data_IF_518161142708
#
_entry.id   IF_518161142708
#
_cell.length_a   1.000
_cell.length_b   1.000
_cell.length_c   1.000
_cell.angle_alpha   90.00
_cell.angle_beta   90.00
_cell.angle_gamma   90.00
#
_symmetry.space_group_name_H-M   'P 1'
#
loop_
_entity.id
_entity.type
_entity.pdbx_description
1 polymer ?
#
# COMPACT_ATOMS: atom_id res chain seq x y z
N UNK A 1 -20.97 -5.86 4.10
CA UNK A 1 -20.13 -7.07 3.11
C UNK A 1 -18.71 -7.27 3.38
N UNK A 2 -17.95 -8.60 3.30
CA UNK A 2 -16.81 -8.39 3.10
C UNK A 2 -15.64 -8.09 2.67
N UNK A 3 -14.71 -7.73 2.67
CA UNK A 3 -13.97 -7.07 1.53
C UNK A 3 -13.48 -8.31 0.61
N UNK A 4 -13.64 -7.80 -0.40
CA UNK A 4 -13.42 -8.90 -1.38
C UNK A 4 -12.48 -10.10 -1.23
N UNK A 5 -12.43 -11.42 -0.99
CA UNK A 5 -11.33 -12.00 -0.55
C UNK A 5 -10.72 -12.28 -2.23
N UNK A 6 -10.82 -11.78 -2.99
CA UNK A 6 -10.15 -12.26 -4.28
C UNK A 6 -8.37 -11.08 -4.52
N UNK A 7 -8.24 -10.46 -3.62
CA UNK A 7 -7.30 -10.20 -3.81
C UNK A 7 -5.94 -10.43 -3.11
N UNK A 8 -6.41 -11.81 -2.41
CA UNK A 8 -5.81 -12.21 -1.21
C UNK A 8 -4.49 -13.25 -2.01
N UNK A 9 -3.25 -13.12 -1.33
CA UNK A 9 -2.21 -13.93 -1.75
C UNK A 9 -1.04 -12.96 -2.03
N UNK A 10 0.03 -14.23 -2.52
CA UNK A 10 1.42 -13.50 -2.80
C UNK A 10 0.92 -12.53 -4.32
N UNK A 11 1.86 -10.99 -4.23
CA UNK A 11 1.44 -9.75 -5.29
C UNK A 11 3.41 -9.64 -5.63
N UNK A 12 3.66 -9.32 -6.64
CA UNK A 12 4.96 -7.99 -6.79
C UNK A 12 4.99 -7.22 -7.64
N UNK A 13 5.50 -5.97 -6.75
CA UNK A 13 5.85 -4.61 -7.24
C UNK A 13 6.41 -4.78 -8.54
N UNK A 14 5.37 -4.38 -9.91
CA UNK A 14 5.78 -3.88 -11.17
C UNK A 14 6.51 -2.89 -11.62
N UNK A 15 5.75 -1.44 -11.18
CA UNK A 15 6.34 -0.54 -11.54
C UNK A 15 5.04 0.56 -10.44
N UNK A 16 5.95 1.76 -10.10
CA UNK A 16 5.54 2.63 -8.69
C UNK A 16 5.63 4.27 -9.47
N UNK A 17 4.41 4.91 -9.27
CA UNK A 17 4.90 6.26 -9.33
C UNK A 17 4.00 6.99 -8.40
N UNK A 18 4.75 8.30 -8.24
CA UNK A 18 4.15 8.84 -7.08
C UNK A 18 4.23 10.84 -7.19
N UNK A 19 3.17 11.20 -6.80
CA UNK A 19 3.04 12.69 -7.09
C UNK A 19 4.16 13.95 -6.74
N UNK A 20 4.73 13.11 -5.63
CA UNK A 20 6.24 14.00 -5.55
C UNK A 20 7.36 12.79 -5.21
N UNK A 21 8.14 12.80 -6.12
CA UNK A 21 9.72 11.82 -6.28
C UNK A 21 10.08 11.71 -4.94
N UNK A 22 9.97 12.56 -4.02
CA UNK A 22 10.70 12.61 -2.62
C UNK A 22 10.38 11.30 -2.51
N UNK A 23 9.32 10.64 -2.06
CA UNK A 23 8.22 9.23 -1.77
C UNK A 23 8.97 8.62 -2.03
N UNK A 24 10.01 8.42 -3.48
CA UNK A 24 10.25 7.70 -4.21
C UNK A 24 11.96 7.15 -3.99
N UNK A 25 12.24 8.34 -3.92
CA UNK A 25 13.69 8.85 -5.24
C UNK A 25 14.95 7.80 -4.48
N UNK A 26 14.71 7.99 -3.16
CA UNK A 26 15.64 7.60 -2.04
C UNK A 26 16.24 6.02 -1.78
N UNK A 27 16.85 5.16 -1.96
CA UNK A 27 16.57 3.94 -1.06
C UNK A 27 15.54 4.05 0.22
N UNK A 28 15.67 5.34 0.93
CA UNK A 28 15.53 5.50 2.23
C UNK A 28 13.58 6.33 1.65
N UNK A 29 13.32 6.32 0.70
CA UNK A 29 12.41 7.27 0.42
C UNK A 29 11.11 6.17 1.02
N UNK A 30 10.30 7.56 1.58
CA UNK A 30 8.97 6.50 3.03
C UNK A 30 8.30 5.82 2.60
N UNK A 31 7.83 5.88 1.05
CA UNK A 31 6.82 4.66 0.37
C UNK A 31 7.34 3.75 -0.75
N UNK A 32 8.99 3.77 -0.33
CA UNK A 32 9.56 3.07 -1.50
C UNK A 32 9.63 1.25 -0.94
N UNK A 33 8.19 0.98 -1.16
CA UNK A 33 8.47 -0.58 -0.24
C UNK A 33 7.60 -1.37 -1.48
N UNK A 34 8.04 -2.85 -1.72
CA UNK A 34 7.41 -3.71 -2.10
C UNK A 34 6.66 -4.52 -1.76
N UNK A 35 4.98 -4.94 -1.84
CA UNK A 35 4.34 -5.70 -1.73
C UNK A 35 4.47 -7.09 -1.57
N UNK A 36 4.42 -8.12 -0.69
CA UNK A 36 4.89 -9.17 -0.67
C UNK A 36 3.74 -10.21 -0.84
N UNK A 37 2.86 -10.02 -0.19
CA UNK A 37 1.43 -10.72 0.16
C UNK A 37 0.42 -9.85 0.65
N UNK A 38 -0.93 -10.23 0.35
CA UNK A 38 -2.32 -9.91 1.40
C UNK A 38 -3.00 -10.49 1.77
N UNK A 39 -2.89 -10.29 2.92
CA UNK A 39 -3.99 -11.16 4.17
C UNK A 39 -5.26 -10.49 4.59
N UNK A 40 -6.60 -10.81 3.91
CA UNK A 40 -7.56 -10.29 4.94
C UNK A 40 -8.08 -11.06 6.36
N UNK A 41 -8.25 -9.96 7.02
CA UNK A 41 -8.78 -10.56 8.59
C UNK A 41 -10.36 -11.00 8.77
N UNK A 42 -9.86 -12.05 9.23
CA UNK A 42 -11.86 -12.49 9.87
C UNK A 42 -12.86 -10.74 9.79
N UNK A 43 -12.28 -9.52 10.33
CA UNK A 43 -12.86 -8.58 10.59
C UNK A 43 -13.03 -7.90 9.83
N UNK A 44 -12.75 -7.96 8.46
CA UNK A 44 -12.58 -7.23 7.05
C UNK A 44 -11.63 -6.21 6.74
N UNK A 45 -10.51 -6.07 7.80
CA UNK A 45 -9.18 -5.24 7.40
C UNK A 45 -8.24 -6.11 6.48
N UNK A 46 -7.39 -5.53 6.16
CA UNK A 46 -6.50 -6.00 5.40
C UNK A 46 -5.03 -6.08 6.25
N UNK A 47 -4.36 -7.21 6.11
CA UNK A 47 -2.88 -7.28 6.01
C UNK A 47 -2.21 -6.88 4.97
N UNK A 48 -1.33 -6.01 4.58
CA UNK A 48 0.12 -5.88 3.73
C UNK A 48 1.08 -6.19 4.33
N UNK A 49 2.06 -7.14 4.17
CA UNK A 49 2.96 -7.83 4.07
C UNK A 49 3.66 -6.69 3.05
N UNK A 50 4.71 -6.24 3.02
CA UNK A 50 6.06 -6.12 2.38
C UNK A 50 7.30 -5.54 2.98
N UNK A 51 8.24 -5.46 1.42
CA UNK A 51 9.38 -5.29 2.13
C UNK A 51 9.84 -3.82 1.70
N UNK A 52 10.93 -3.47 2.88
CA UNK A 52 11.27 -1.99 2.65
C UNK A 52 13.07 -2.02 3.43
N UNK A 53 13.46 -1.62 2.72
CA UNK A 53 14.98 -1.10 2.29
C UNK A 53 15.22 -0.36 3.85
N UNK A 54 15.71 -0.84 4.49
CA UNK A 54 15.89 -0.10 5.88
C UNK A 54 17.53 -0.14 6.09
N UNK A 55 18.68 0.92 6.24
CA UNK A 55 19.91 0.40 6.12
C UNK A 55 20.66 -0.57 5.80
N UNK A 56 20.51 -0.70 4.31
CA UNK A 56 20.94 -1.72 3.32
C UNK A 56 20.40 -2.72 3.23
N UNK A 57 19.47 -3.57 4.34
CA UNK A 57 18.94 -4.52 4.42
C UNK A 57 17.38 -4.28 4.23
N UNK A 58 16.85 -5.40 3.24
CA UNK A 58 15.30 -5.20 3.38
C UNK A 58 15.05 -6.02 4.31
N UNK A 59 13.67 -5.53 5.43
CA UNK A 59 13.27 -5.58 6.04
C UNK A 59 11.58 -5.77 6.00
N UNK A 60 11.23 -6.85 6.63
CA UNK A 60 9.58 -7.30 6.12
C UNK A 60 9.18 -6.26 7.00
N UNK A 61 7.86 -5.71 6.56
CA UNK A 61 6.69 -4.69 7.67
C UNK A 61 5.46 -5.38 7.33
N UNK A 62 4.93 -5.49 8.21
CA UNK A 62 3.58 -5.86 8.22
C UNK A 62 2.56 -4.24 8.49
N UNK A 63 1.71 -4.15 7.40
CA UNK A 63 0.92 -2.64 7.47
C UNK A 63 -0.54 -3.14 7.73
N UNK A 64 -1.11 -3.11 8.72
CA UNK A 64 -3.06 -3.23 9.21
C UNK A 64 -3.42 -2.07 8.30
N UNK A 65 -4.18 -2.51 7.51
CA UNK A 65 -5.31 -1.35 6.20
C UNK A 65 -6.64 -2.03 6.81
N UNK A 66 -7.57 -0.59 8.02
CA UNK A 66 -8.49 -0.85 8.52
C UNK A 66 -9.56 -0.83 7.33
N UNK A 67 -10.72 -1.31 6.93
CA UNK A 67 -11.92 -1.28 6.27
C UNK A 67 -12.34 0.34 6.35
N UNK A 68 -13.05 0.73 4.97
CA UNK A 68 -13.98 1.74 5.46
C UNK A 68 -15.80 1.10 5.22
N UNK A 69 -16.40 2.33 4.84
CA UNK A 69 -17.65 1.78 4.44
C UNK A 69 -17.82 1.44 2.76
N UNK A 70 -16.56 2.01 2.38
CA UNK A 70 -16.18 2.35 0.78
C UNK A 70 -15.12 0.71 0.72
N UNK A 71 -15.82 -0.59 -0.16
CA UNK A 71 -14.83 -1.60 0.43
C UNK A 71 -13.46 -1.04 -0.60
N UNK A 72 -13.17 -0.51 -1.44
CA UNK A 72 -12.01 0.03 -2.67
C UNK A 72 -11.16 0.53 -1.40
N UNK A 73 -11.73 1.40 -0.49
CA UNK A 73 -10.77 1.82 0.69
C UNK A 73 -10.50 1.41 1.96
N UNK A 74 -9.55 1.72 2.50
CA UNK A 74 -9.01 1.08 3.66
C UNK A 74 -7.68 3.04 4.72
N UNK A 75 -7.98 2.88 5.65
CA UNK A 75 -7.29 3.65 6.25
C UNK A 75 -6.18 2.73 6.88
N UNK A 76 -4.75 3.28 7.26
CA UNK A 76 -3.80 3.18 7.31
C UNK A 76 -3.18 4.35 8.23
N UNK A 77 -2.53 3.69 9.10
CA UNK A 77 -1.37 4.71 10.14
C UNK A 77 0.01 4.32 9.79
N UNK A 78 0.67 4.93 8.71
CA UNK A 78 1.65 5.26 8.47
C UNK A 78 2.49 7.12 8.05
N UNK A 79 2.67 7.13 9.15
CA UNK A 79 3.41 8.25 9.75
C UNK A 79 2.20 9.26 9.88
N UNK A 80 1.25 9.08 10.27
CA UNK A 80 -0.29 9.62 10.22
C UNK A 80 -1.13 9.23 9.29
N UNK A 81 -2.26 9.51 9.68
CA UNK A 81 -3.84 9.19 8.61
C UNK A 81 -3.72 8.91 7.51
N UNK A 82 -3.29 7.97 6.98
CA UNK A 82 -3.44 8.14 5.48
C UNK A 82 -4.37 6.60 4.77
N UNK A 83 -4.22 6.93 3.94
CA UNK A 83 -5.89 5.95 2.82
C UNK A 83 -4.81 5.28 2.23
N UNK A 84 -5.31 4.01 1.66
CA UNK A 84 -4.71 2.81 1.03
C UNK A 84 -6.48 2.89 0.15
N UNK A 85 -6.36 3.16 -1.34
CA UNK A 85 -7.19 2.39 -2.22
C UNK A 85 -6.67 1.06 -3.26
N UNK A 86 -7.55 0.72 -3.66
CA UNK A 86 -7.69 -0.04 -4.85
C UNK A 86 -8.44 0.59 -6.21
N UNK A 87 -7.70 0.45 -6.70
CA UNK A 87 -7.89 1.70 -8.27
C UNK A 87 -7.93 1.21 -8.83
N UNK A 88 -7.87 -0.35 -9.68
CA UNK A 88 -7.68 -1.09 -10.46
C UNK A 88 -7.59 -2.92 -9.95
N UNK A 89 -7.80 -3.56 -10.86
CA UNK A 89 -7.54 -4.60 -10.43
C UNK A 89 -9.05 -5.83 -11.82
N UNK A 90 -8.25 -6.97 -12.01
CA UNK A 90 -8.39 -8.33 -12.60
C UNK A 90 -8.60 -9.52 -11.47
N UNK A 91 -8.24 -9.32 -10.03
CA UNK A 91 -8.49 -10.16 -9.08
C UNK A 91 -7.24 -11.41 -9.50
N UNK A 92 -5.94 -11.15 -10.46
CA UNK A 92 -5.29 -12.51 -10.73
C UNK A 92 -4.44 -11.98 -11.22
N UNK A 93 -4.23 -10.90 -12.07
CA UNK A 93 -2.69 -11.06 -12.69
C UNK A 93 -2.34 -9.24 -12.66
N UNK A 94 -3.26 -8.72 -12.30
CA UNK A 94 -2.81 -6.93 -12.07
C UNK A 94 -3.52 -6.39 -10.93
N UNK A 95 -3.31 -5.58 -10.13
CA UNK A 95 -3.78 -5.02 -9.19
C UNK A 95 -3.18 -3.44 -8.78
N UNK A 96 -3.76 -2.16 -9.41
CA UNK A 96 -3.14 -0.70 -9.03
C UNK A 96 -3.48 -0.36 -7.66
N UNK A 97 -2.94 -0.07 -6.59
CA UNK A 97 -3.27 0.73 -5.26
C UNK A 97 -2.45 1.63 -5.06
N UNK A 98 -3.30 2.45 -4.67
CA UNK A 98 -2.70 4.12 -4.24
C UNK A 98 -2.79 4.25 -2.99
N UNK A 99 -1.51 4.96 -2.65
CA UNK A 99 -1.56 5.15 -0.81
C UNK A 99 -1.02 6.51 -1.11
N UNK A 100 -2.04 7.40 0.02
CA UNK A 100 -2.09 8.91 0.02
C UNK A 100 -0.98 9.05 1.81
N UNK A 101 -0.16 9.94 1.78
CA UNK A 101 1.01 10.02 2.38
C UNK A 101 0.64 11.46 2.87
N UNK A 102 0.68 12.09 4.23
CA UNK A 102 1.35 12.96 4.76
C UNK A 102 2.88 13.43 3.96
N UNK A 103 3.10 14.34 3.01
CA UNK A 103 4.09 15.05 2.96
C UNK A 103 4.86 15.96 3.51
N UNK A 104 5.99 16.42 3.43
CA UNK A 104 6.67 17.58 4.25
C UNK A 104 5.84 18.88 3.77
N UNK A 105 5.56 19.04 3.09
CA UNK A 105 4.50 20.53 2.65
C UNK A 105 2.69 20.26 3.18
N UNK A 106 2.61 20.98 3.24
CA UNK A 106 0.74 21.13 3.67
C UNK A 106 0.07 20.39 2.85
N UNK A 107 0.87 19.58 1.59
CA UNK A 107 -0.12 19.11 0.95
C UNK A 107 -0.30 17.31 1.34
N UNK A 108 -1.05 16.38 0.58
CA UNK A 108 -1.14 15.33 0.51
C UNK A 108 -0.43 14.44 -0.71
N UNK A 109 0.58 14.05 -0.33
CA UNK A 109 1.63 12.84 -1.36
C UNK A 109 0.60 11.58 -1.83
N UNK A 110 0.80 11.85 -3.03
CA UNK A 110 -0.02 10.33 -3.18
C UNK A 110 1.13 9.50 -4.22
N UNK A 111 1.10 7.59 -3.89
CA UNK A 111 2.06 7.05 -4.79
C UNK A 111 1.28 5.87 -4.69
N UNK A 112 1.45 5.28 -6.02
CA UNK A 112 0.29 4.68 -6.76
C UNK A 112 1.21 3.43 -7.25
N UNK A 113 1.25 2.21 -7.23
CA UNK A 113 1.45 0.81 -7.17
C UNK A 113 0.99 -0.35 -8.54
N UNK A 114 1.33 -0.76 -9.23
CA UNK A 114 1.37 -1.64 -10.15
C UNK A 114 1.84 -2.90 -9.03
N UNK A 115 0.79 -3.61 -8.97
CA UNK A 115 1.48 -5.49 -8.45
C UNK A 115 0.72 -6.29 -9.30
#
# INVERSE_FOLDING_TARGET
>A
LKTPPQVAGTWHSMAMAASDISLLDAERGPLRVNVEELRPTPQGDQEIILQKQENQKCVEKTILAQKTEDPAVFKVDCHGEGKVSVLDTDYTNYMIFCMEAPVPTDERGTMCQCL
#
